data_IF_943333051704
#
_entry.id   IF_943333051704
#
_cell.length_a   1.000
_cell.length_b   1.000
_cell.length_c   1.000
_cell.angle_alpha   90.00
_cell.angle_beta   90.00
_cell.angle_gamma   90.00
#
_symmetry.space_group_name_H-M   'P 1'
#
loop_
_entity.id
_entity.type
_entity.pdbx_description
1 polymer ?
#
# COMPACT_ATOMS: atom_id res chain seq x y z
N UNK A 1 -9.46 -21.04 35.17
CA UNK A 1 -9.38 -20.69 33.87
C UNK A 1 -10.17 -19.34 33.54
N UNK A 2 -9.48 -18.55 33.83
CA UNK A 2 -10.22 -17.04 33.52
C UNK A 2 -9.97 -16.73 31.76
N UNK A 3 -10.56 -16.57 30.83
CA UNK A 3 -10.63 -16.68 29.84
C UNK A 3 -10.22 -15.53 29.47
N UNK A 4 -9.11 -15.10 29.32
CA UNK A 4 -8.07 -13.83 28.85
C UNK A 4 -8.61 -12.75 27.48
N UNK A 5 -9.99 -13.14 26.90
CA UNK A 5 -10.77 -12.32 25.93
C UNK A 5 -10.64 -10.74 26.18
N UNK A 6 -10.27 -10.33 27.47
CA UNK A 6 -10.67 -8.53 27.61
C UNK A 6 -9.56 -7.79 26.59
N UNK A 7 -10.30 -7.48 25.44
CA UNK A 7 -9.62 -6.46 24.44
C UNK A 7 -9.30 -5.11 25.44
N UNK A 8 -8.00 -4.77 25.16
CA UNK A 8 -7.38 -3.14 25.72
C UNK A 8 -8.25 -2.23 25.75
N UNK A 9 -9.21 -2.20 27.31
CA UNK A 9 -10.04 -0.51 26.49
C UNK A 9 -9.28 0.30 26.40
N UNK A 10 -9.05 0.18 25.17
CA UNK A 10 -8.41 1.82 24.47
C UNK A 10 -9.25 2.73 24.85
N UNK A 11 -8.43 3.51 24.94
CA UNK A 11 -9.18 5.55 24.60
C UNK A 11 -9.51 5.44 23.40
N UNK A 12 -10.02 6.32 23.12
CA UNK A 12 -10.53 6.65 21.39
C UNK A 12 -9.22 7.03 21.06
N UNK A 13 -8.41 8.13 21.78
CA UNK A 13 -7.36 8.64 21.35
C UNK A 13 -6.42 7.58 20.56
N UNK A 14 -6.19 6.70 21.27
CA UNK A 14 -5.04 5.65 21.36
C UNK A 14 -5.69 4.44 20.25
N UNK A 15 -6.52 4.25 20.21
CA UNK A 15 -7.51 3.50 18.97
C UNK A 15 -6.99 4.02 17.63
N UNK A 16 -7.21 5.36 17.91
CA UNK A 16 -7.15 6.43 16.73
C UNK A 16 -5.65 6.28 16.09
N UNK A 17 -4.74 6.08 17.28
CA UNK A 17 -3.32 6.02 17.09
C UNK A 17 -2.97 4.92 16.44
N UNK A 18 -3.84 4.14 16.85
CA UNK A 18 -3.37 2.30 16.26
C UNK A 18 -3.91 1.99 14.95
N UNK A 19 -4.93 2.01 15.00
CA UNK A 19 -5.90 1.57 14.07
C UNK A 19 -6.66 2.95 13.16
N UNK A 20 -6.27 3.97 13.80
CA UNK A 20 -6.89 5.04 12.41
C UNK A 20 -8.19 5.47 12.54
N UNK A 21 -8.58 6.94 12.39
CA UNK A 21 -9.58 7.75 12.78
C UNK A 21 -11.17 7.28 12.38
N UNK A 22 -11.10 5.81 10.99
CA UNK A 22 -12.34 5.60 9.90
C UNK A 22 -13.22 4.79 10.87
N UNK A 23 -12.91 4.11 11.97
CA UNK A 23 -13.72 2.88 12.51
C UNK A 23 -14.70 4.07 14.03
N UNK A 24 -15.65 3.42 14.03
CA UNK A 24 -16.55 3.53 14.96
C UNK A 24 -15.80 3.37 16.92
N UNK A 25 -16.33 3.99 17.83
CA UNK A 25 -15.84 3.80 19.10
C UNK A 25 -16.15 2.71 19.46
N UNK A 26 -17.65 2.45 18.93
CA UNK A 26 -18.19 1.21 19.16
C UNK A 26 -18.13 -0.31 18.41
N UNK A 27 -17.11 0.10 17.39
CA UNK A 27 -16.64 -1.01 16.59
C UNK A 27 -16.13 -2.20 17.75
N UNK A 28 -16.23 -3.59 17.49
CA UNK A 28 -16.08 -4.62 18.31
C UNK A 28 -14.27 -5.21 17.37
N UNK A 29 -13.65 -6.09 17.31
CA UNK A 29 -12.18 -6.38 16.98
C UNK A 29 -12.21 -6.98 15.91
N UNK A 30 -13.23 -7.67 15.49
CA UNK A 30 -13.60 -8.40 14.63
C UNK A 30 -13.63 -7.75 13.44
N UNK A 31 -14.83 -6.80 13.40
CA UNK A 31 -14.85 -5.54 12.44
C UNK A 31 -13.78 -4.99 12.22
N UNK A 32 -12.97 -4.02 13.20
CA UNK A 32 -11.72 -3.26 12.83
C UNK A 32 -10.92 -4.42 12.18
N UNK A 33 -10.24 -5.78 12.21
CA UNK A 33 -10.04 -6.35 11.95
C UNK A 33 -10.22 -6.98 10.58
N UNK A 34 -11.35 -7.09 10.01
CA UNK A 34 -11.92 -7.51 8.77
C UNK A 34 -11.61 -6.04 8.06
N UNK A 35 -11.93 -5.23 8.94
CA UNK A 35 -11.57 -3.76 7.38
C UNK A 35 -10.98 -3.24 7.35
N UNK A 36 -9.50 -3.48 8.04
CA UNK A 36 -8.41 -2.99 8.08
C UNK A 36 -8.04 -4.10 6.72
N UNK A 37 -7.88 -5.38 6.92
CA UNK A 37 -7.74 -6.86 5.82
C UNK A 37 -7.99 -6.32 4.45
N UNK A 38 -9.17 -5.66 4.41
CA UNK A 38 -9.89 -5.57 3.19
C UNK A 38 -9.40 -4.06 2.78
N UNK A 39 -8.63 -3.53 3.33
CA UNK A 39 -8.31 -2.46 2.73
C UNK A 39 -6.85 -2.37 2.53
N UNK A 40 -6.26 -3.17 3.11
CA UNK A 40 -4.70 -3.60 2.73
C UNK A 40 -4.35 -4.23 1.43
N UNK A 41 -5.72 -5.55 1.38
CA UNK A 41 -5.80 -5.64 -0.16
C UNK A 41 -6.18 -4.97 -1.29
N UNK A 42 -7.02 -3.90 -0.75
CA UNK A 42 -7.04 -2.77 -1.80
C UNK A 42 -6.18 -1.83 -2.09
N UNK A 43 -5.08 -1.76 -0.95
CA UNK A 43 -4.25 -0.85 -0.87
C UNK A 43 -2.83 -1.73 -2.02
N UNK A 44 -2.71 -2.68 -1.63
CA UNK A 44 -1.86 -3.89 -2.61
C UNK A 44 -1.75 -4.20 -3.84
N UNK A 45 -3.52 -3.83 -4.06
CA UNK A 45 -3.60 -3.86 -5.10
C UNK A 45 -3.40 -2.13 -6.35
N UNK A 46 -3.70 -1.24 -5.90
CA UNK A 46 -3.24 -0.19 -6.04
C UNK A 46 -1.79 0.45 -6.24
N UNK A 47 -1.12 -0.17 -5.35
CA UNK A 47 0.66 -0.36 -5.36
C UNK A 47 0.99 -0.88 -6.43
N UNK A 48 0.15 -2.17 -7.03
CA UNK A 48 0.96 -3.17 -7.79
C UNK A 48 0.66 -2.50 -9.02
N UNK A 49 -0.95 -1.80 -9.34
CA UNK A 49 -1.52 -1.11 -10.49
C UNK A 49 -0.10 -0.07 -11.03
N UNK A 50 -0.16 1.08 -9.93
CA UNK A 50 1.09 2.33 -10.16
C UNK A 50 2.70 1.74 -10.20
N UNK A 51 2.62 0.18 -9.68
CA UNK A 51 4.15 -0.24 -10.67
C UNK A 51 4.10 -0.24 -11.96
N UNK A 52 2.72 -1.15 -12.89
CA UNK A 52 2.29 -1.22 -13.83
C UNK A 52 2.14 -0.13 -14.58
N UNK A 53 2.06 0.82 -14.48
CA UNK A 53 1.44 1.67 -14.95
C UNK A 53 2.53 2.74 -15.12
N UNK A 54 3.66 2.99 -14.03
CA UNK A 54 5.50 3.27 -14.33
C UNK A 54 5.98 2.91 -15.27
N UNK A 55 5.76 1.44 -15.61
CA UNK A 55 6.80 0.66 -15.92
C UNK A 55 6.28 0.88 -17.62
N UNK A 56 5.03 0.94 -17.59
CA UNK A 56 4.36 0.86 -19.37
C UNK A 56 4.88 2.30 -19.76
N UNK A 57 4.83 3.59 -18.82
CA UNK A 57 4.90 5.04 -18.80
C UNK A 57 6.38 4.83 -19.37
N UNK A 58 7.17 4.21 -18.69
CA UNK A 58 8.62 4.10 -19.35
C UNK A 58 8.98 3.33 -20.72
N UNK A 59 8.23 2.17 -20.66
CA UNK A 59 8.39 1.71 -22.29
C UNK A 59 7.98 2.79 -23.47
N UNK A 60 7.13 3.22 -23.02
CA UNK A 60 6.31 4.54 -24.46
C UNK A 60 7.42 5.60 -24.41
N UNK A 61 7.74 5.44 -23.29
CA UNK A 61 8.94 6.68 -23.43
C UNK A 61 10.17 6.09 -24.26
N UNK A 62 11.15 4.92 -23.91
CA UNK A 62 11.93 4.27 -24.66
C UNK A 62 11.58 3.87 -25.78
N UNK A 63 10.08 3.65 -26.30
CA UNK A 63 9.62 3.63 -27.76
C UNK A 63 10.05 4.50 -28.49
N UNK A 64 10.00 5.82 -28.09
CA UNK A 64 9.82 6.75 -29.16
C UNK A 64 11.53 7.35 -29.33
N UNK A 65 12.49 6.65 -28.86
CA UNK A 65 13.85 6.90 -28.68
C UNK A 65 14.97 5.82 -29.70
N UNK A 66 15.42 6.21 -30.92
CA UNK A 66 15.70 5.21 -31.53
C UNK A 66 17.26 4.52 -30.38
N UNK A 67 16.87 3.03 -31.28
CA UNK A 67 17.72 2.19 -30.39
C UNK A 67 19.72 2.88 -30.20
N UNK A 68 20.11 3.46 -31.62
CA UNK A 68 21.33 4.35 -31.56
C UNK A 68 20.92 5.48 -30.32
N UNK A 69 20.44 5.94 -30.36
CA UNK A 69 20.94 6.72 -29.13
C UNK A 69 20.73 6.50 -27.82
N UNK A 70 19.88 5.10 -27.96
CA UNK A 70 20.11 4.87 -26.11
C UNK A 70 21.07 3.95 -26.39
N UNK A 71 21.59 3.29 -27.23
CA UNK A 71 23.49 2.31 -27.25
C UNK A 71 24.39 3.49 -26.74
N UNK A 72 24.13 4.92 -27.54
CA UNK A 72 25.58 5.83 -27.30
C UNK A 72 25.45 6.46 -25.76
N UNK A 73 24.23 6.48 -25.33
CA UNK A 73 24.04 6.48 -23.83
C UNK A 73 24.58 5.31 -22.67
N UNK A 74 24.59 4.56 -23.22
CA UNK A 74 24.98 2.98 -22.29
C UNK A 74 26.02 2.89 -22.54
N UNK A 75 26.83 3.03 -23.68
CA UNK A 75 28.63 3.15 -24.09
C UNK A 75 28.93 3.84 -22.15
N UNK A 76 30.43 2.96 -21.98
CA UNK A 76 31.10 3.47 -21.23
C UNK A 76 31.84 4.77 -21.86
N UNK A 77 32.03 5.77 -20.82
CA UNK A 77 32.60 7.19 -21.80
C UNK A 77 34.18 6.87 -21.09
N UNK A 78 34.88 6.72 -22.56
CA UNK A 78 36.37 6.21 -21.89
C UNK A 78 36.92 7.89 -21.59
#
# INVERSE_FOLDING_TARGET
MENSNVVPSLSREESVCKYGSWFSVKSNPAELVSWCTNRISIYEKWIKNCKELRENMQKELLSGIPTEVLRSLLEPRD
#
